data_IF_249111509319
#
_entry.id   IF_249111509319
#
_cell.length_a   1.000
_cell.length_b   1.000
_cell.length_c   1.000
_cell.angle_alpha   90.00
_cell.angle_beta   90.00
_cell.angle_gamma   90.00
#
_symmetry.space_group_name_H-M   'P 1'
#
loop_
_entity.id
_entity.type
_entity.pdbx_description
1 polymer ?
#
# COMPACT_ATOMS: atom_id res chain seq x y z
N UNK A 1 19.02 7.87 0.83
CA UNK A 1 17.27 6.48 1.24
C UNK A 1 16.60 6.02 -0.08
N UNK A 2 17.04 4.84 -0.24
CA UNK A 2 16.29 4.44 -1.23
C UNK A 2 14.81 3.51 -0.60
N UNK A 3 13.49 3.14 -1.11
CA UNK A 3 12.49 3.11 -0.79
C UNK A 3 12.80 1.86 0.70
N UNK A 4 13.72 0.59 -0.03
CA UNK A 4 14.08 -0.99 0.57
C UNK A 4 14.65 -0.36 1.94
N UNK A 5 15.71 0.68 2.17
CA UNK A 5 16.29 1.40 3.39
C UNK A 5 15.33 2.13 4.01
N UNK A 6 14.26 3.00 3.71
CA UNK A 6 12.54 3.10 4.66
C UNK A 6 12.43 2.40 5.29
N UNK A 7 11.74 1.11 4.40
CA UNK A 7 10.62 0.27 4.75
C UNK A 7 11.99 -0.66 5.85
N UNK A 8 13.36 -0.40 5.82
CA UNK A 8 13.86 -1.55 6.70
C UNK A 8 14.15 -0.88 8.25
N UNK A 9 14.04 0.47 7.86
CA UNK A 9 13.92 1.59 9.25
C UNK A 9 12.91 1.29 10.28
N UNK A 10 11.79 1.32 9.01
CA UNK A 10 10.10 1.30 9.83
C UNK A 10 10.08 -0.33 10.61
N UNK A 11 10.96 -1.43 10.28
CA UNK A 11 10.69 -2.83 10.71
C UNK A 11 9.73 -3.51 9.80
N UNK A 12 9.85 -4.95 9.35
CA UNK A 12 8.59 -5.44 8.62
C UNK A 12 7.35 -6.07 9.87
N UNK A 13 7.69 -5.74 10.77
CA UNK A 13 6.85 -5.96 12.34
C UNK A 13 5.96 -5.13 12.23
N UNK A 14 6.16 -3.47 11.86
CA UNK A 14 5.32 -2.58 11.65
C UNK A 14 4.53 -2.22 10.47
N UNK A 15 4.54 -2.80 9.74
CA UNK A 15 4.07 -3.07 8.51
C UNK A 15 3.50 -3.50 7.59
N UNK A 16 2.04 -3.30 7.29
CA UNK A 16 1.41 -4.05 6.93
C UNK A 16 0.70 -3.81 5.18
N UNK A 17 0.44 -4.82 4.66
CA UNK A 17 0.51 -4.49 2.85
C UNK A 17 -1.11 -4.88 2.81
N UNK A 18 -1.43 -3.64 2.01
CA UNK A 18 -3.04 -3.54 1.52
C UNK A 18 -2.85 -3.30 -0.22
N UNK A 19 -3.55 -4.58 -0.89
CA UNK A 19 -3.49 -4.03 -2.47
C UNK A 19 -4.70 -2.69 -2.57
N UNK A 20 -4.04 -2.10 -3.07
CA UNK A 20 -4.89 -0.80 -3.99
C UNK A 20 -6.09 -2.03 -4.44
N UNK A 21 -6.15 -2.41 -5.23
CA UNK A 21 -7.09 -3.26 -6.20
C UNK A 21 -7.69 -3.96 -5.54
N UNK A 22 -7.94 -4.27 -3.91
CA UNK A 22 -8.70 -5.05 -3.49
C UNK A 22 -9.25 -3.73 -2.36
N UNK A 23 -8.88 -2.48 -2.58
CA UNK A 23 -9.28 -1.36 -1.50
C UNK A 23 -10.10 -0.28 -2.06
N UNK A 24 -10.08 0.14 -3.54
CA UNK A 24 -9.97 0.84 -3.74
C UNK A 24 -11.72 0.75 -4.13
N UNK A 25 -12.37 2.16 -4.36
CA UNK A 25 -13.82 2.59 -4.34
C UNK A 25 -14.57 2.85 -5.33
N UNK A 26 -13.40 3.65 -5.87
CA UNK A 26 -13.61 5.35 -6.99
C UNK A 26 -11.94 5.28 -7.90
N UNK A 27 -12.37 5.32 -9.02
CA UNK A 27 -11.25 6.71 -10.19
C UNK A 27 -11.86 7.05 -11.02
N UNK A 28 -11.68 8.45 -10.77
CA UNK A 28 -11.89 9.60 -11.81
C UNK A 28 -10.35 9.94 -12.85
N UNK A 29 -10.92 10.07 -13.78
CA UNK A 29 -10.17 11.28 -14.80
C UNK A 29 -10.46 12.75 -14.45
N UNK A 30 -9.42 13.61 -13.89
CA UNK A 30 -9.65 14.72 -13.83
C UNK A 30 -8.64 15.51 -14.23
N UNK A 31 -8.43 16.81 -14.69
CA UNK A 31 -8.42 17.88 -15.36
C UNK A 31 -6.24 17.54 -15.48
N UNK A 32 -6.42 17.42 -13.72
CA UNK A 32 -4.91 17.42 -13.45
C UNK A 32 -4.34 16.14 -12.77
N UNK A 33 -4.34 15.07 -13.64
CA UNK A 33 -4.52 13.36 -12.96
C UNK A 33 -5.79 12.71 -12.67
N UNK A 34 -5.01 11.92 -12.30
CA UNK A 34 -6.24 10.68 -11.75
C UNK A 34 -6.98 10.59 -10.10
N UNK A 35 -8.10 10.61 -9.83
CA UNK A 35 -8.27 10.57 -8.09
C UNK A 35 -8.72 9.29 -8.21
N UNK A 36 -8.05 8.59 -7.43
CA UNK A 36 -8.54 7.29 -6.39
C UNK A 36 -8.83 7.40 -5.01
N UNK A 37 -9.91 6.75 -4.94
CA UNK A 37 -10.65 6.77 -3.47
C UNK A 37 -10.18 5.18 -3.08
N UNK A 38 -10.01 4.90 -1.81
CA UNK A 38 -9.63 3.39 -1.44
C UNK A 38 -10.96 3.59 -0.04
N UNK A 39 -10.90 2.60 0.58
CA UNK A 39 -11.38 2.02 1.69
C UNK A 39 -10.19 1.34 2.82
N UNK A 40 -9.96 1.72 4.13
CA UNK A 40 -9.08 0.92 4.87
C UNK A 40 -9.68 1.00 6.10
N UNK A 41 -9.39 -0.17 6.90
CA UNK A 41 -9.81 -0.44 8.10
C UNK A 41 -8.70 -0.20 9.40
N UNK A 42 -7.39 -0.06 8.42
CA UNK A 42 -6.03 0.12 9.40
C UNK A 42 -6.20 1.24 10.19
N UNK A 43 -6.45 2.17 10.10
CA UNK A 43 -7.34 4.15 10.62
C UNK A 43 -8.47 4.01 10.85
N UNK A 44 -8.69 4.27 12.21
CA UNK A 44 -9.77 5.15 12.30
C UNK A 44 -9.77 6.72 12.38
N UNK A 45 -11.23 7.24 12.13
CA UNK A 45 -11.68 8.58 11.81
C UNK A 45 -11.06 9.19 12.98
N UNK A 46 -10.70 8.40 14.59
CA UNK A 46 -10.39 9.27 15.54
C UNK A 46 -8.28 9.42 15.47
N UNK A 47 -7.95 8.48 14.81
CA UNK A 47 -6.21 8.29 14.60
C UNK A 47 -6.22 9.01 13.99
N UNK A 48 -6.84 9.09 12.70
CA UNK A 48 -6.54 9.85 11.48
C UNK A 48 -6.54 11.18 11.85
N UNK A 49 -7.59 12.13 12.77
CA UNK A 49 -8.08 13.45 12.80
C UNK A 49 -6.57 13.78 14.34
N UNK A 50 -5.98 12.87 15.23
CA UNK A 50 -5.54 13.49 16.03
C UNK A 50 -3.68 13.31 15.38
N UNK A 51 -3.59 12.10 14.36
CA UNK A 51 -2.12 12.13 13.49
C UNK A 51 -1.50 10.93 14.37
N UNK A 52 -2.50 10.29 14.70
CA UNK A 52 -2.07 8.84 15.66
C UNK A 52 -2.15 7.53 14.87
N UNK A 53 -1.84 6.53 15.69
CA UNK A 53 -2.00 5.29 14.86
C UNK A 53 -1.37 5.17 13.84
N UNK A 54 -1.78 4.23 12.71
CA UNK A 54 -0.52 3.86 11.28
C UNK A 54 -1.01 5.24 10.62
N UNK A 55 0.31 5.52 9.84
CA UNK A 55 0.18 5.94 8.44
C UNK A 55 -0.10 5.04 7.18
N UNK A 56 -0.92 5.61 6.25
CA UNK A 56 -0.85 4.97 4.92
C UNK A 56 0.41 5.95 4.13
N UNK A 57 1.10 4.74 3.17
CA UNK A 57 1.84 4.79 2.21
C UNK A 57 1.65 4.02 0.50
N UNK A 58 1.23 5.26 0.00
CA UNK A 58 0.95 5.13 -1.45
C UNK A 58 2.73 4.28 -2.22
N UNK A 59 2.90 3.44 -2.95
CA UNK A 59 4.16 3.06 -3.28
C UNK A 59 3.26 2.87 -4.94
N UNK A 60 4.15 2.82 -6.20
CA UNK A 60 3.84 2.70 -7.46
C UNK A 60 4.71 1.65 -7.68
N UNK A 61 4.41 0.70 -8.88
CA UNK A 61 5.75 0.11 -9.34
C UNK A 61 5.12 -0.61 -10.72
N UNK A 62 6.09 -0.94 -11.40
CA UNK A 62 5.90 -1.43 -12.62
C UNK A 62 5.18 -2.47 -12.55
N UNK A 63 3.71 -2.87 -13.72
CA UNK A 63 3.08 -3.97 -13.94
C UNK A 63 3.87 -4.98 -13.64
N UNK A 64 4.78 -5.11 -14.75
CA UNK A 64 5.43 -6.16 -14.79
C UNK A 64 6.25 -6.79 -14.06
N UNK A 65 6.95 -5.96 -13.03
CA UNK A 65 7.84 -6.24 -11.97
C UNK A 65 6.98 -6.71 -10.65
N UNK A 66 5.96 -5.70 -11.12
CA UNK A 66 4.87 -6.35 -9.53
C UNK A 66 4.73 -8.10 -9.42
N UNK A 67 3.94 -8.45 -11.53
CA UNK A 67 3.50 -9.75 -11.58
C UNK A 67 4.33 -10.95 -10.82
N UNK A 68 6.08 -10.29 -11.12
CA UNK A 68 7.09 -11.35 -11.27
C UNK A 68 7.14 -11.58 -9.96
N UNK A 69 7.45 -10.33 -9.05
CA UNK A 69 7.59 -10.70 -7.63
C UNK A 69 6.20 -11.08 -6.82
N UNK A 70 4.98 -10.80 -7.68
CA UNK A 70 3.70 -11.74 -6.59
C UNK A 70 3.58 -13.15 -7.10
N UNK A 71 4.43 -13.86 -8.30
CA UNK A 71 4.38 -15.38 -8.51
C UNK A 71 5.36 -15.67 -7.64
N UNK A 72 6.55 -15.17 -7.75
CA UNK A 72 7.59 -15.50 -6.30
C UNK A 72 7.36 -16.04 -5.62
N UNK A 73 6.23 -14.79 -4.53
CA UNK A 73 6.04 -15.01 -3.64
C UNK A 73 4.92 -16.11 -3.20
N UNK A 74 4.19 -16.41 -4.02
CA UNK A 74 3.11 -17.62 -4.26
C UNK A 74 3.70 -18.93 -4.11
N UNK A 75 4.84 -18.68 -5.00
CA UNK A 75 5.59 -20.28 -4.60
C UNK A 75 6.27 -20.25 -3.80
N UNK A 76 6.86 -19.79 -3.00
CA UNK A 76 7.48 -19.89 -1.46
C UNK A 76 6.77 -20.07 -0.40
N UNK A 77 5.52 -20.19 -0.78
CA UNK A 77 4.52 -20.66 0.44
C UNK A 77 4.11 -22.16 -0.31
N UNK A 78 4.84 -23.29 0.15
CA UNK A 78 4.14 -24.52 0.50
C UNK A 78 3.01 -24.69 1.14
N UNK A 79 2.25 -25.69 1.05
CA UNK A 79 1.22 -26.21 1.53
C UNK A 79 1.50 -25.98 3.16
#
# INVERSE_FOLDING_TARGET
>A
MTLTEFFAEIGNDHLRFQLLEQSMTDIRAMRRGTLVSFATDAITTAEATLGAGRVGLIVWADRAAYERAAAKANQATPT
#
